data_IF_554882507599
#
_entry.id   IF_554882507599
#
_cell.length_a   1.000
_cell.length_b   1.000
_cell.length_c   1.000
_cell.angle_alpha   90.00
_cell.angle_beta   90.00
_cell.angle_gamma   90.00
#
_symmetry.space_group_name_H-M   'P 1'
#
loop_
_entity.id
_entity.type
_entity.pdbx_description
1 polymer ?
#
# COMPACT_ATOMS: atom_id res chain seq x y z
N UNK A 1 -18.28 -71.50 -38.48
CA UNK A 1 -18.75 -70.12 -38.33
C UNK A 1 -19.22 -69.81 -37.06
N UNK A 2 -18.27 -69.03 -36.39
CA UNK A 2 -18.13 -68.07 -35.13
C UNK A 2 -18.41 -66.61 -35.50
N UNK A 3 -20.04 -66.31 -34.51
CA UNK A 3 -19.81 -64.91 -35.03
C UNK A 3 -19.57 -64.45 -33.42
N UNK A 4 -18.75 -63.39 -33.61
CA UNK A 4 -18.16 -62.39 -32.63
C UNK A 4 -18.86 -61.41 -32.60
N UNK A 5 -19.87 -60.85 -31.59
CA UNK A 5 -20.49 -59.97 -30.94
C UNK A 5 -19.33 -58.84 -30.40
N UNK A 6 -19.19 -57.82 -30.94
CA UNK A 6 -18.17 -56.87 -30.15
C UNK A 6 -19.34 -55.90 -29.84
N UNK A 7 -19.23 -55.92 -27.89
CA UNK A 7 -19.87 -55.54 -27.38
C UNK A 7 -19.17 -54.17 -27.21
N UNK A 8 -19.59 -52.72 -27.66
CA UNK A 8 -18.83 -51.41 -27.52
C UNK A 8 -19.18 -51.18 -25.88
N UNK A 9 -18.51 -50.68 -25.35
CA UNK A 9 -18.43 -50.23 -23.84
C UNK A 9 -18.37 -48.88 -24.14
N UNK A 10 -19.26 -47.73 -24.14
CA UNK A 10 -19.95 -46.34 -24.02
C UNK A 10 -19.47 -46.05 -22.63
N UNK A 11 -17.97 -45.44 -21.86
CA UNK A 11 -17.78 -45.02 -20.91
C UNK A 11 -18.36 -43.35 -20.99
N UNK A 12 -19.13 -43.16 -20.18
CA UNK A 12 -19.69 -42.22 -20.03
C UNK A 12 -19.25 -41.16 -18.83
N UNK A 13 -18.14 -40.44 -19.16
CA UNK A 13 -17.47 -39.60 -18.27
C UNK A 13 -18.38 -38.48 -17.73
N UNK A 14 -18.87 -38.67 -16.41
CA UNK A 14 -19.64 -38.00 -15.59
C UNK A 14 -18.78 -36.28 -15.23
N UNK A 15 -18.23 -35.58 -15.91
CA UNK A 15 -17.54 -34.11 -15.19
C UNK A 15 -18.63 -33.74 -14.30
N UNK A 16 -18.24 -34.26 -12.98
CA UNK A 16 -18.63 -33.69 -11.87
C UNK A 16 -17.68 -32.18 -12.03
N UNK A 17 -19.08 -30.45 -12.46
CA UNK A 17 -18.49 -29.44 -12.01
C UNK A 17 -18.78 -29.36 -10.67
N UNK A 18 -17.79 -29.39 -9.63
CA UNK A 18 -17.76 -29.05 -8.47
C UNK A 18 -17.74 -27.34 -8.95
N UNK A 19 -19.12 -26.88 -7.90
CA UNK A 19 -19.15 -25.15 -7.72
C UNK A 19 -17.45 -25.16 -7.42
N UNK A 20 -16.93 -24.04 -7.82
CA UNK A 20 -15.84 -23.20 -7.12
C UNK A 20 -16.65 -22.47 -6.58
N UNK A 21 -16.11 -22.82 -4.58
CA UNK A 21 -16.01 -21.77 -3.42
C UNK A 21 -16.35 -20.64 -3.89
N UNK A 22 -17.35 -19.69 -3.57
CA UNK A 22 -17.56 -18.44 -3.55
C UNK A 22 -16.71 -18.30 -2.59
N UNK A 23 -15.36 -17.27 -3.10
CA UNK A 23 -14.92 -16.29 -1.73
C UNK A 23 -15.86 -16.04 -1.26
N UNK A 24 -15.77 -15.98 0.58
CA UNK A 24 -17.15 -15.62 1.29
C UNK A 24 -16.94 -14.01 1.21
N UNK A 25 -17.96 -13.45 1.31
CA UNK A 25 -18.31 -12.06 1.20
C UNK A 25 -17.59 -11.03 1.76
N UNK A 26 -16.76 -10.06 1.44
CA UNK A 26 -16.02 -9.32 2.21
C UNK A 26 -16.79 -8.51 3.05
N UNK A 27 -16.72 -8.22 4.55
CA UNK A 27 -17.91 -7.64 5.08
C UNK A 27 -17.84 -6.32 4.78
N UNK A 28 -16.61 -5.49 4.41
CA UNK A 28 -17.10 -4.61 3.84
C UNK A 28 -17.18 -3.27 4.72
N UNK A 29 -17.03 -3.04 5.98
CA UNK A 29 -17.08 -2.64 6.93
C UNK A 29 -16.90 -1.42 7.54
N UNK A 30 -15.59 -1.06 6.66
CA UNK A 30 -15.19 0.29 6.54
C UNK A 30 -14.38 0.24 8.26
N UNK A 31 -14.14 -0.26 8.98
CA UNK A 31 -13.95 -0.47 10.28
C UNK A 31 -12.96 -1.43 10.44
N UNK A 32 -12.97 -2.86 9.97
CA UNK A 32 -12.32 -4.22 10.41
C UNK A 32 -11.71 -4.51 8.90
N UNK A 33 -12.99 -4.39 7.83
CA UNK A 33 -12.46 -4.84 6.34
C UNK A 33 -13.02 -3.76 5.63
N UNK A 34 -12.42 -3.29 4.20
CA UNK A 34 -12.39 -2.82 2.86
C UNK A 34 -11.70 -4.12 2.15
N UNK A 35 -13.11 -3.85 0.99
CA UNK A 35 -13.14 -4.40 -0.53
C UNK A 35 -12.16 -3.52 -1.13
N UNK A 36 -11.37 -4.30 -1.61
CA UNK A 36 -10.27 -4.29 -3.00
C UNK A 36 -10.99 -4.32 -4.27
N UNK A 37 -10.01 -4.50 -5.12
CA UNK A 37 -10.47 -5.04 -6.44
C UNK A 37 -11.41 -6.57 -6.58
N UNK A 38 -10.82 -7.46 -6.29
CA UNK A 38 -11.29 -8.49 -5.99
C UNK A 38 -10.79 -8.86 -4.77
N UNK A 39 -9.81 -8.49 -3.83
CA UNK A 39 -9.66 -8.92 -2.65
C UNK A 39 -10.44 -8.35 -1.39
N UNK A 40 -10.33 -9.18 -0.18
CA UNK A 40 -10.95 -8.41 1.20
C UNK A 40 -9.69 -8.27 1.52
N UNK A 41 -9.68 -6.75 2.05
CA UNK A 41 -8.41 -6.30 3.16
C UNK A 41 -8.64 -6.22 4.62
N UNK A 42 -7.74 -6.86 4.94
CA UNK A 42 -8.06 -5.79 6.65
C UNK A 42 -7.54 -4.55 6.87
N UNK A 43 -8.08 -3.95 7.85
CA UNK A 43 -7.77 -2.92 8.16
C UNK A 43 -8.04 -2.44 9.85
N UNK A 44 -7.54 -1.13 10.10
CA UNK A 44 -7.56 -1.16 11.32
C UNK A 44 -8.03 0.86 10.83
N UNK A 45 -9.14 1.00 11.87
CA UNK A 45 -9.55 2.34 11.55
C UNK A 45 -9.97 3.01 12.67
N UNK A 46 -9.24 4.06 13.13
CA UNK A 46 -8.91 5.14 14.34
C UNK A 46 -9.80 6.44 13.61
N UNK A 47 -11.21 6.77 14.90
CA UNK A 47 -11.67 7.81 14.70
C UNK A 47 -12.07 8.11 16.14
N UNK A 48 -11.36 9.57 16.26
CA UNK A 48 -11.44 10.22 17.84
C UNK A 48 -12.67 10.56 17.83
N UNK A 49 -13.65 11.36 17.12
CA UNK A 49 -14.82 11.83 17.72
C UNK A 49 -15.80 11.08 16.41
N UNK A 50 -16.92 10.30 16.20
CA UNK A 50 -17.99 9.54 15.27
C UNK A 50 -18.51 10.47 14.58
N UNK A 51 -19.34 11.03 15.39
CA UNK A 51 -20.33 12.47 15.47
C UNK A 51 -19.47 13.71 14.65
N UNK A 52 -18.32 13.48 14.29
CA UNK A 52 -17.70 14.89 13.53
C UNK A 52 -17.95 14.41 12.11
N UNK A 53 -18.43 15.94 11.22
CA UNK A 53 -17.78 15.69 9.59
C UNK A 53 -16.70 15.29 9.53
N UNK A 54 -16.05 14.18 8.55
CA UNK A 54 -15.23 13.48 8.79
C UNK A 54 -14.34 14.52 6.98
N UNK A 55 -13.63 15.83 7.75
CA UNK A 55 -12.73 16.51 6.47
C UNK A 55 -11.77 15.65 5.87
N UNK A 56 -10.73 14.95 6.67
CA UNK A 56 -9.57 14.45 6.40
C UNK A 56 -9.79 12.66 6.83
N UNK A 57 -9.22 11.87 5.41
CA UNK A 57 -8.60 10.39 5.67
C UNK A 57 -7.33 10.48 5.54
N UNK A 58 -6.74 9.58 6.43
CA UNK A 58 -4.75 8.85 6.67
C UNK A 58 -5.27 7.86 6.62
N UNK A 59 -3.94 7.13 5.51
CA UNK A 59 -4.21 6.10 5.22
C UNK A 59 -2.51 5.62 5.64
N UNK A 60 -2.15 4.27 6.30
CA UNK A 60 -1.40 3.91 6.64
C UNK A 60 -1.08 2.78 6.18
N UNK A 61 -0.11 3.00 5.01
CA UNK A 61 0.55 1.62 4.34
C UNK A 61 1.75 0.78 4.96
N UNK A 62 1.86 -0.20 5.36
CA UNK A 62 2.56 -1.20 6.04
C UNK A 62 3.86 -1.08 5.03
N UNK A 63 5.37 -1.40 5.25
CA UNK A 63 6.57 -1.92 4.43
C UNK A 63 6.13 -3.61 3.74
N UNK A 64 7.36 -4.20 4.00
CA UNK A 64 7.59 -5.52 3.80
C UNK A 64 7.87 -6.04 4.82
N UNK A 65 7.24 -7.23 5.31
CA UNK A 65 7.47 -8.23 6.32
C UNK A 65 8.83 -9.61 5.88
N UNK A 66 9.56 -9.00 5.85
CA UNK A 66 10.90 -10.44 5.40
C UNK A 66 10.56 -11.11 6.13
N UNK A 67 10.51 -10.79 7.33
CA UNK A 67 10.92 -11.82 8.49
C UNK A 67 9.52 -12.58 8.81
N UNK A 68 8.71 -12.57 7.96
CA UNK A 68 7.57 -13.52 7.84
C UNK A 68 6.59 -13.22 9.11
N UNK A 69 7.13 -12.23 10.09
CA UNK A 69 5.79 -11.71 11.01
C UNK A 69 4.93 -11.05 10.88
N UNK A 70 3.98 -10.77 11.82
CA UNK A 70 2.77 -10.09 11.83
C UNK A 70 2.80 -8.24 11.53
N UNK A 71 2.31 -8.02 10.95
CA UNK A 71 2.03 -6.35 10.31
C UNK A 71 1.88 -5.65 12.41
N UNK A 72 2.57 -4.42 12.32
CA UNK A 72 2.17 -4.40 13.64
C UNK A 72 2.49 -2.55 13.94
N UNK A 73 3.96 -1.96 12.94
CA UNK A 73 4.67 -0.71 13.03
C UNK A 73 3.38 0.29 12.82
N UNK A 74 3.19 0.15 11.38
CA UNK A 74 2.63 1.51 11.04
C UNK A 74 1.19 1.34 11.51
N UNK A 75 -0.01 -0.08 11.94
CA UNK A 75 -0.93 -0.03 12.62
C UNK A 75 -0.66 0.98 14.12
N UNK A 76 0.18 0.30 15.25
CA UNK A 76 0.79 1.55 15.87
C UNK A 76 0.79 3.08 15.59
N UNK A 77 1.53 3.14 14.73
CA UNK A 77 1.59 4.63 14.21
C UNK A 77 0.26 5.82 13.70
N UNK A 78 -0.97 4.34 12.74
CA UNK A 78 -1.68 4.83 13.09
C UNK A 78 -3.06 5.04 14.33
N UNK A 79 -2.59 4.21 14.86
CA UNK A 79 -3.62 4.65 16.33
C UNK A 79 -3.38 5.96 17.08
N UNK A 80 -1.88 6.07 17.33
CA UNK A 80 -1.22 6.87 18.88
C UNK A 80 -0.75 8.43 17.60
N UNK A 81 -1.14 8.42 16.30
CA UNK A 81 -0.62 9.91 15.80
C UNK A 81 -1.88 10.85 15.79
N UNK A 82 -1.00 12.03 16.14
CA UNK A 82 -1.91 12.80 16.75
C UNK A 82 -2.48 13.65 15.66
N UNK A 83 -4.25 14.36 15.47
CA UNK A 83 -4.52 14.29 14.14
C UNK A 83 -5.73 15.25 14.55
N UNK A 84 -6.21 16.32 13.96
CA UNK A 84 -7.48 17.15 14.27
C UNK A 84 -8.59 16.17 14.45
N UNK A 85 -9.70 16.61 14.87
CA UNK A 85 -10.79 15.66 15.30
C UNK A 85 -11.87 15.13 14.11
N UNK A 86 -11.67 15.84 13.55
CA UNK A 86 -12.47 15.75 12.04
C UNK A 86 -11.31 14.66 11.05
N UNK A 87 -10.63 13.96 11.78
CA UNK A 87 -9.87 13.12 10.99
C UNK A 87 -9.73 11.44 11.29
N UNK A 88 -10.13 10.77 9.98
CA UNK A 88 -10.43 9.30 10.32
C UNK A 88 -8.80 8.97 9.49
N UNK A 89 -8.15 7.84 11.09
CA UNK A 89 -7.01 7.28 10.41
C UNK A 89 -7.24 5.73 9.86
N UNK A 90 -6.85 5.49 8.99
CA UNK A 90 -7.05 3.85 8.66
C UNK A 90 -5.52 3.04 8.32
N UNK A 91 -5.32 2.11 9.01
CA UNK A 91 -3.76 1.71 8.56
C UNK A 91 -4.22 0.28 7.86
N UNK A 92 -3.79 0.07 6.13
CA UNK A 92 -4.58 -0.72 5.81
C UNK A 92 -3.32 -2.30 5.18
N UNK A 93 -4.16 -3.25 5.98
CA UNK A 93 -2.57 -4.37 5.53
C UNK A 93 -2.77 -5.07 4.14
N UNK A 94 -1.82 -5.04 3.62
CA UNK A 94 -1.37 -5.07 2.12
C UNK A 94 -2.16 -6.75 1.78
N UNK A 95 -2.19 -6.99 0.60
CA UNK A 95 -2.71 -8.50 -0.04
C UNK A 95 -2.31 -9.53 0.85
N UNK A 96 -2.68 -10.67 1.26
CA UNK A 96 -1.76 -11.27 1.63
C UNK A 96 -1.41 -11.40 3.05
N UNK A 97 -1.61 -9.93 3.58
CA UNK A 97 -0.43 -10.01 5.10
C UNK A 97 -1.58 -10.21 5.78
N UNK A 98 -1.07 -10.09 7.52
CA UNK A 98 -1.61 -10.47 8.46
C UNK A 98 -1.19 -9.41 9.80
N UNK A 99 -1.85 -9.72 10.90
CA UNK A 99 -1.47 -9.02 12.03
C UNK A 99 -1.68 -10.24 13.24
N UNK A 100 -1.06 -9.21 14.40
CA UNK A 100 -1.19 -10.16 15.64
C UNK A 100 -2.64 -10.35 16.32
N UNK A 101 -3.47 -9.34 15.51
CA UNK A 101 -5.22 -9.83 16.25
C UNK A 101 -6.23 -10.11 15.45
N UNK A 102 -5.68 -11.14 14.84
CA UNK A 102 -5.99 -11.93 13.77
C UNK A 102 -6.54 -11.23 12.23
N UNK A 103 -6.44 -10.44 11.90
CA UNK A 103 -6.72 -9.73 10.71
C UNK A 103 -5.54 -10.41 9.62
N UNK A 104 -6.31 -10.64 8.60
CA UNK A 104 -5.94 -11.34 7.59
C UNK A 104 -6.49 -10.58 6.26
N UNK A 105 -5.66 -9.89 4.95
CA UNK A 105 -5.81 -9.72 3.76
C UNK A 105 -5.89 -10.92 2.94
N UNK A 106 -6.69 -11.34 1.81
CA UNK A 106 -6.77 -11.81 1.02
C UNK A 106 -5.77 -11.42 -0.05
N UNK A 107 -5.76 -12.40 -1.34
CA UNK A 107 -4.56 -11.85 -1.98
C UNK A 107 -2.97 -12.66 -1.93
N UNK A 108 -2.06 -12.06 -2.58
CA UNK A 108 -0.97 -12.34 -2.63
C UNK A 108 0.07 -11.15 -2.32
N UNK A 109 1.26 -11.58 -1.44
CA UNK A 109 2.09 -11.12 -0.66
C UNK A 109 3.37 -11.45 -1.29
N UNK A 110 3.41 -11.99 -2.52
CA UNK A 110 4.68 -12.76 -3.25
C UNK A 110 5.84 -12.82 -2.32
N UNK A 111 5.64 -13.34 -1.16
CA UNK A 111 6.61 -13.96 -0.30
C UNK A 111 7.23 -12.53 0.23
N UNK A 112 6.19 -11.62 0.50
CA UNK A 112 7.02 -10.56 1.55
C UNK A 112 7.94 -9.77 0.98
N UNK A 113 7.98 -9.73 -0.44
CA UNK A 113 9.16 -9.23 -0.78
C UNK A 113 8.78 -8.17 -2.20
N UNK A 114 9.25 -6.72 -2.63
CA UNK A 114 8.94 -6.26 -3.32
C UNK A 114 7.87 -6.54 -4.33
N UNK A 115 6.59 -6.79 -3.68
CA UNK A 115 5.40 -6.96 -4.25
C UNK A 115 4.29 -6.07 -4.64
N UNK A 116 4.77 -4.83 -5.31
CA UNK A 116 4.42 -3.58 -5.59
C UNK A 116 3.89 -4.14 -7.41
N UNK A 117 3.23 -5.19 -7.36
CA UNK A 117 3.16 -5.24 -9.05
C UNK A 117 1.36 -4.16 -9.33
N UNK A 118 1.12 -4.57 -10.64
CA UNK A 118 -0.36 -3.97 -11.32
C UNK A 118 -1.54 -4.84 -9.95
N UNK A 119 -1.72 -5.80 -9.95
CA UNK A 119 -2.80 -6.45 -9.32
C UNK A 119 -2.53 -5.73 -8.05
N UNK A 120 -1.54 -5.88 -7.44
CA UNK A 120 -1.87 -5.49 -5.47
C UNK A 120 -1.97 -3.67 -5.53
N UNK A 121 -1.57 -2.99 -6.63
CA UNK A 121 -1.71 -1.64 -6.72
C UNK A 121 -3.28 -1.23 -6.74
N UNK A 122 -3.58 -2.37 -7.78
CA UNK A 122 -5.41 -1.97 -8.02
C UNK A 122 -5.82 -2.36 -6.51
N UNK A 123 -5.64 -3.52 -6.17
CA UNK A 123 -6.33 -3.71 -4.73
C UNK A 123 -6.36 -2.38 -3.89
N UNK A 124 -5.14 -2.20 -3.30
CA UNK A 124 -4.52 -0.98 -2.62
C UNK A 124 -5.17 0.52 -3.08
N UNK A 125 -5.60 0.44 -4.34
CA UNK A 125 -6.13 1.59 -5.17
C UNK A 125 -7.60 1.73 -4.96
N UNK A 126 -8.14 0.15 -5.22
CA UNK A 126 -9.71 0.18 -4.88
C UNK A 126 -9.84 0.24 -3.30
N UNK A 127 -9.43 -0.02 -2.45
CA UNK A 127 -9.78 0.32 -1.05
C UNK A 127 -9.54 1.33 -0.68
N UNK A 128 -8.23 2.25 -1.04
CA UNK A 128 -8.35 3.63 -0.61
C UNK A 128 -9.40 4.25 -1.43
N UNK A 129 -9.97 3.75 -2.50
CA UNK A 129 -11.09 4.99 -3.29
C UNK A 129 -12.69 4.18 -2.54
N UNK A 130 -12.51 3.23 -2.04
CA UNK A 130 -13.81 2.61 -1.29
C UNK A 130 -13.96 3.35 -0.09
N UNK A 131 -12.68 3.78 0.78
CA UNK A 131 -13.01 4.23 1.93
C UNK A 131 -13.40 5.86 1.43
N UNK A 132 -12.50 6.38 0.48
CA UNK A 132 -12.79 7.83 0.45
C UNK A 132 -14.40 8.00 -0.12
N UNK A 133 -14.83 7.07 -0.99
CA UNK A 133 -16.63 7.50 -1.31
C UNK A 133 -17.13 7.31 0.44
N UNK A 134 -16.90 6.18 1.22
CA UNK A 134 -17.49 6.07 2.30
C UNK A 134 -17.32 7.19 3.17
N UNK A 135 -16.01 7.70 3.62
CA UNK A 135 -15.74 9.06 4.30
C UNK A 135 -16.19 10.07 3.70
N UNK A 136 -15.81 10.35 2.00
CA UNK A 136 -16.29 11.54 1.59
C UNK A 136 -15.37 12.99 1.90
N UNK A 137 -14.14 12.76 2.23
CA UNK A 137 -13.24 12.95 2.81
C UNK A 137 -12.90 14.56 1.90
N UNK A 138 -12.13 15.88 2.77
CA UNK A 138 -11.65 17.26 1.99
C UNK A 138 -10.47 16.74 1.28
N UNK A 139 -9.77 16.32 2.46
CA UNK A 139 -8.21 15.41 2.06
C UNK A 139 -8.22 14.33 2.10
N UNK A 140 -7.12 13.75 1.18
CA UNK A 140 -6.96 12.35 1.50
C UNK A 140 -5.08 12.27 1.87
N UNK A 141 -4.15 11.94 2.64
CA UNK A 141 -3.53 11.25 2.84
C UNK A 141 -2.71 10.29 2.84
N UNK A 142 -1.65 9.75 2.26
CA UNK A 142 -0.99 8.42 2.27
C UNK A 142 0.24 8.24 2.76
N UNK A 143 0.11 7.74 3.65
CA UNK A 143 1.58 7.44 4.83
C UNK A 143 1.91 5.84 4.48
N UNK A 144 3.12 5.71 3.49
CA UNK A 144 4.00 4.51 3.45
C UNK A 144 5.56 4.65 4.09
N UNK A 145 5.34 3.24 4.40
CA UNK A 145 6.97 3.17 4.69
C UNK A 145 7.79 2.09 4.20
N UNK A 146 8.45 2.10 3.21
CA UNK A 146 9.41 1.21 2.67
C UNK A 146 8.21 0.96 1.44
N UNK A 147 8.35 -0.42 1.41
CA UNK A 147 7.41 -0.89 0.10
C UNK A 147 5.93 -0.21 0.70
N UNK A 148 5.39 -0.32 1.60
CA UNK A 148 4.42 0.83 1.28
C UNK A 148 4.48 2.16 1.18
N UNK A 149 5.70 2.82 1.15
CA UNK A 149 6.19 4.17 0.28
C UNK A 149 6.18 3.84 -1.03
N UNK A 150 6.69 3.03 -1.46
CA UNK A 150 6.80 2.79 -3.12
C UNK A 150 5.27 2.59 -3.70
N UNK A 151 4.51 1.56 -3.17
CA UNK A 151 2.33 1.75 -3.07
C UNK A 151 2.18 2.89 -3.35
N UNK A 152 2.61 3.78 -2.27
CA UNK A 152 1.49 5.22 -1.97
C UNK A 152 2.32 5.64 -3.22
N UNK A 153 3.61 5.91 -3.83
CA UNK A 153 4.14 7.00 -5.03
C UNK A 153 3.72 6.28 -5.91
N UNK A 154 3.65 4.78 -6.55
CA UNK A 154 2.90 4.59 -7.55
C UNK A 154 1.53 5.13 -7.53
N UNK A 155 0.56 4.93 -6.38
CA UNK A 155 -0.88 5.14 -6.26
C UNK A 155 -1.15 6.54 -7.05
N UNK A 156 -0.17 7.85 -6.08
CA UNK A 156 -0.43 9.50 -6.17
C UNK A 156 -0.14 9.55 -7.82
N UNK A 157 0.61 8.92 -9.11
CA UNK A 157 0.48 9.03 -10.33
C UNK A 157 0.41 8.15 -11.03
N UNK A 158 -0.30 6.74 -10.59
CA UNK A 158 -0.85 5.95 -11.48
C UNK A 158 -2.20 6.46 -11.35
N UNK A 159 -2.68 6.99 -10.14
CA UNK A 159 -3.90 7.49 -10.15
C UNK A 159 -4.28 8.87 -9.42
N UNK A 160 -4.09 9.88 -10.48
CA UNK A 160 -4.19 11.26 -10.38
C UNK A 160 -5.37 11.55 -9.30
N UNK A 161 -5.59 11.99 -7.82
CA UNK A 161 -6.32 12.70 -7.59
C UNK A 161 -7.18 11.44 -6.44
N UNK A 162 -6.34 10.40 -6.14
CA UNK A 162 -6.32 9.34 -5.26
C UNK A 162 -6.10 9.61 -3.99
N UNK A 163 -5.21 10.63 -3.67
CA UNK A 163 -5.16 11.38 -2.26
C UNK A 163 -4.14 12.62 -3.26
N UNK A 164 -4.72 13.85 -2.32
CA UNK A 164 -3.87 15.05 -1.94
C UNK A 164 -2.22 15.39 -1.38
N UNK A 165 -1.98 14.81 -0.74
CA UNK A 165 -1.14 14.03 -0.15
C UNK A 165 0.05 12.72 -0.31
N UNK A 166 1.04 12.69 0.41
CA UNK A 166 2.11 11.54 0.09
C UNK A 166 3.13 11.71 1.09
N UNK A 167 2.98 10.79 2.33
CA UNK A 167 4.31 10.55 3.25
C UNK A 167 5.33 9.72 2.50
N UNK A 168 6.19 9.77 2.24
CA UNK A 168 6.84 8.47 1.71
C UNK A 168 8.36 8.47 2.32
N UNK A 169 8.15 7.45 3.69
CA UNK A 169 9.19 7.14 4.64
C UNK A 169 9.60 5.80 4.04
N UNK A 170 11.61 6.35 3.97
CA UNK A 170 12.44 5.18 3.36
C UNK A 170 11.93 4.35 2.14
N UNK A 171 11.63 5.52 1.09
CA UNK A 171 10.91 4.72 -0.26
C UNK A 171 11.88 4.27 -0.80
N UNK A 172 11.80 3.32 -1.50
CA UNK A 172 12.57 2.60 -2.35
C UNK A 172 11.83 3.30 -4.28
N UNK A 173 11.95 5.01 -4.22
CA UNK A 173 11.35 5.24 -5.35
C UNK A 173 11.85 5.22 -6.57
N UNK A 174 12.94 4.23 -6.89
CA UNK A 174 13.25 3.74 -8.06
C UNK A 174 13.39 2.04 -7.80
N UNK A 175 12.94 1.48 -8.27
CA UNK A 175 12.73 -0.44 -8.10
C UNK A 175 13.75 -0.73 -8.42
N UNK A 176 14.06 -0.44 -9.51
CA UNK A 176 15.30 -0.83 -10.45
C UNK A 176 16.72 -1.11 -9.56
N UNK A 177 16.75 0.48 -9.33
CA UNK A 177 17.84 1.56 -9.23
C UNK A 177 18.18 0.81 -7.66
N UNK A 178 17.12 0.52 -6.50
CA UNK A 178 17.07 -0.52 -5.67
C UNK A 178 17.57 -1.49 -5.33
N UNK A 179 16.71 -2.50 -6.47
CA UNK A 179 17.25 -3.64 -6.63
C UNK A 179 18.66 -3.91 -6.70
N UNK A 180 19.33 -2.96 -7.71
CA UNK A 180 21.01 -3.15 -8.04
C UNK A 180 21.64 -2.70 -7.26
N UNK A 181 21.48 -1.91 -5.90
CA UNK A 181 21.95 -1.33 -4.89
C UNK A 181 21.85 -2.73 -3.93
N UNK A 182 21.11 -3.40 -3.98
CA UNK A 182 20.89 -4.37 -3.09
C UNK A 182 21.24 -5.67 -3.36
N UNK A 183 22.03 -5.35 -4.76
CA UNK A 183 21.98 -6.83 -5.57
C UNK A 183 21.33 -8.13 -5.89
N UNK A 184 19.91 -7.73 -5.63
CA UNK A 184 19.00 -8.58 -6.15
C UNK A 184 18.69 -8.98 -7.41
N UNK A 185 19.01 -9.82 -7.73
CA UNK A 185 19.30 -10.38 -8.91
C UNK A 185 17.42 -11.00 -9.53
N UNK A 186 17.74 -11.58 -10.66
CA UNK A 186 16.01 -12.23 -11.16
C UNK A 186 14.91 -11.25 -11.72
N UNK A 187 14.02 -11.79 -12.07
CA UNK A 187 12.93 -10.71 -12.82
C UNK A 187 11.94 -10.17 -11.84
N UNK A 188 11.27 -8.88 -11.79
CA UNK A 188 10.51 -8.92 -11.05
C UNK A 188 9.25 -8.04 -11.57
N UNK A 189 8.12 -7.93 -11.14
CA UNK A 189 7.07 -7.16 -11.56
C UNK A 189 6.57 -5.72 -10.80
N UNK A 190 7.30 -5.76 -9.87
CA UNK A 190 6.93 -4.57 -9.21
C UNK A 190 6.81 -3.09 -10.16
N UNK A 191 6.24 -1.66 -9.58
CA UNK A 191 6.10 -0.85 -10.54
C UNK A 191 7.23 0.04 -9.78
N UNK A 192 7.72 1.39 -10.22
CA UNK A 192 8.32 2.18 -9.30
C UNK A 192 7.73 3.13 -9.39
N UNK A 193 7.53 3.93 -8.36
CA UNK A 193 7.12 5.70 -8.35
C UNK A 193 7.62 6.31 -9.72
N UNK A 194 9.08 6.67 -9.83
CA UNK A 194 9.69 7.05 -10.78
C UNK A 194 8.97 6.84 -12.21
N UNK A 195 8.22 5.44 -12.38
CA UNK A 195 7.62 5.38 -13.94
C UNK A 195 6.52 6.70 -13.75
N UNK A 196 5.61 7.44 -13.07
CA UNK A 196 4.74 8.22 -12.97
C UNK A 196 4.92 9.66 -12.23
N UNK A 197 5.73 9.73 -12.30
CA UNK A 197 5.77 10.84 -11.58
C UNK A 197 5.19 12.17 -12.47
N UNK A 198 5.58 12.02 -13.96
CA UNK A 198 4.39 13.34 -14.64
C UNK A 198 3.44 13.08 -14.84
N UNK A 199 2.65 11.85 -13.94
CA UNK A 199 1.46 11.67 -14.17
C UNK A 199 0.68 12.50 -12.75
N UNK A 200 1.79 12.83 -11.62
CA UNK A 200 1.03 13.42 -10.30
C UNK A 200 0.50 14.73 -10.75
N UNK A 201 -0.47 14.71 -10.16
CA UNK A 201 -1.18 16.45 -10.10
C UNK A 201 -0.22 17.56 -9.62
N UNK A 202 0.40 18.61 -9.92
CA UNK A 202 0.79 19.75 -9.38
C UNK A 202 0.56 20.32 -8.19
N UNK A 203 -1.19 19.72 -7.26
CA UNK A 203 -1.48 19.85 -6.21
C UNK A 203 -1.64 19.16 -5.21
N UNK A 204 -0.34 17.77 -5.77
CA UNK A 204 -0.24 16.48 -4.66
C UNK A 204 1.09 17.38 -4.37
N UNK A 205 1.33 17.15 -2.87
CA UNK A 205 2.27 17.79 -1.70
C UNK A 205 2.67 16.28 -1.45
N UNK A 206 4.04 15.84 -1.75
CA UNK A 206 5.03 14.63 -1.66
C UNK A 206 6.22 15.36 -0.92
N UNK A 207 6.03 14.38 0.48
CA UNK A 207 7.20 14.16 1.97
C UNK A 207 8.09 13.19 1.46
N UNK A 208 9.30 13.21 1.12
CA UNK A 208 10.03 11.68 1.06
C UNK A 208 11.33 11.92 2.13
N UNK A 209 11.24 10.78 3.26
CA UNK A 209 11.84 11.39 4.11
C UNK A 209 12.74 9.71 4.27
N UNK A 210 14.01 10.29 4.63
CA UNK A 210 14.99 8.84 4.80
C UNK A 210 15.77 9.43 5.86
N UNK A 211 16.15 7.53 6.19
CA UNK A 211 17.59 8.17 7.12
C UNK A 211 18.58 7.98 6.74
N UNK A 212 19.85 8.97 7.54
CA UNK A 212 21.17 9.00 6.70
C UNK A 212 21.95 7.72 6.91
N UNK A 213 21.14 6.69 7.95
CA UNK A 213 22.12 5.63 7.75
C UNK A 213 21.15 4.31 7.33
N UNK A 214 20.15 4.44 6.77
CA UNK A 214 19.38 3.37 6.08
C UNK A 214 20.20 2.91 5.05
N UNK A 215 20.60 1.71 5.39
CA UNK A 215 21.41 0.82 4.48
C UNK A 215 20.69 -0.22 3.24
N UNK A 216 19.34 -0.37 3.55
CA UNK A 216 18.05 -0.71 2.48
C UNK A 216 17.52 0.13 1.51
N UNK A 217 16.93 1.70 2.23
CA UNK A 217 16.75 2.56 0.93
C UNK A 217 17.41 3.60 1.45
N UNK A 218 18.43 3.33 0.37
CA UNK A 218 19.77 4.40 0.50
C UNK A 218 19.08 5.99 0.05
N UNK A 219 19.24 7.17 0.73
CA UNK A 219 18.87 8.19 0.59
C UNK A 219 18.49 9.50 -0.60
N UNK A 220 19.60 8.33 -1.60
CA UNK A 220 19.58 9.15 -3.14
C UNK A 220 18.31 8.69 -3.85
N UNK A 221 18.16 7.46 -2.92
CA UNK A 221 16.55 6.81 -3.90
C UNK A 221 15.30 8.20 -4.25
N UNK A 222 15.16 8.63 -2.52
CA UNK A 222 14.45 9.84 -2.34
C UNK A 222 14.30 11.31 -2.64
N UNK A 223 16.00 11.45 -2.90
CA UNK A 223 16.29 12.16 -3.42
C UNK A 223 15.94 12.78 -4.66
N UNK A 224 16.47 11.82 -5.26
CA UNK A 224 16.02 12.00 -6.95
C UNK A 224 14.51 11.58 -7.16
N UNK A 225 14.04 11.29 -6.55
CA UNK A 225 12.48 11.21 -6.77
C UNK A 225 11.74 12.85 -6.81
N UNK A 226 12.11 12.95 -5.28
CA UNK A 226 11.58 14.87 -5.31
C UNK A 226 12.58 15.44 -6.35
N UNK A 227 13.62 15.37 -6.44
CA UNK A 227 14.06 16.55 -7.59
C UNK A 227 13.43 16.38 -8.98
N UNK A 228 13.49 15.01 -9.52
CA UNK A 228 12.36 14.76 -10.62
C UNK A 228 10.87 15.75 -10.40
N UNK A 229 10.53 15.43 -8.93
CA UNK A 229 8.89 15.65 -9.08
C UNK A 229 9.09 17.74 -8.35
N UNK A 230 10.14 18.40 -8.46
CA UNK A 230 10.57 19.78 -8.24
C UNK A 230 10.54 20.23 -9.40
N UNK A 231 11.24 19.58 -10.49
CA UNK A 231 11.59 19.85 -11.95
C UNK A 231 10.57 19.82 -13.13
N UNK A 232 9.20 19.25 -12.51
CA UNK A 232 7.91 19.56 -12.81
C UNK A 232 6.93 20.48 -12.27
N UNK A 233 7.62 21.10 -11.32
CA UNK A 233 6.81 22.00 -10.43
C UNK A 233 5.79 21.07 -9.42
N UNK A 234 6.25 19.77 -9.31
CA UNK A 234 5.42 19.56 -7.84
C UNK A 234 5.80 19.65 -6.98
N UNK A 235 4.74 20.05 -5.83
CA UNK A 235 5.30 20.85 -4.36
C UNK A 235 5.96 18.82 -3.87
N UNK A 236 7.09 18.92 -3.50
CA UNK A 236 7.90 17.99 -2.38
C UNK A 236 8.96 18.52 -1.70
N UNK A 237 9.37 17.82 -1.19
CA UNK A 237 10.10 17.72 -0.40
C UNK A 237 11.10 16.73 0.18
N UNK A 238 12.19 16.49 0.34
CA UNK A 238 12.88 15.81 1.16
C UNK A 238 13.77 15.88 1.79
N UNK A 239 13.41 15.27 3.24
CA UNK A 239 14.47 15.13 4.60
C UNK A 239 14.82 13.91 5.18
N UNK A 240 16.47 14.32 4.97
CA UNK A 240 17.28 13.22 5.59
C UNK A 240 17.77 13.44 6.86
N UNK A 241 17.06 12.36 7.76
CA UNK A 241 17.18 12.07 9.67
C UNK A 241 19.03 11.57 10.08
N UNK A 242 19.56 12.93 10.34
CA UNK A 242 20.93 12.17 11.20
C UNK A 242 20.58 10.53 11.89
N UNK A 243 21.53 9.89 11.80
CA UNK A 243 21.38 8.85 12.56
C UNK A 243 20.02 7.94 13.21
N UNK A 244 19.23 8.13 12.13
CA UNK A 244 18.42 7.30 11.93
C UNK A 244 18.54 6.44 10.56
N UNK A 245 18.03 4.45 10.79
CA UNK A 245 18.30 3.26 10.08
C UNK A 245 16.44 3.57 9.41
N UNK A 246 16.69 2.50 8.75
CA UNK A 246 15.35 2.02 8.07
C UNK A 246 14.11 1.73 8.82
N UNK A 247 14.07 1.10 10.01
CA UNK A 247 13.07 0.61 10.42
C UNK A 247 12.77 2.41 11.14
N UNK A 248 13.74 3.01 11.76
CA UNK A 248 13.41 3.92 12.93
C UNK A 248 13.06 5.65 12.45
N UNK A 249 13.00 5.74 10.66
CA UNK A 249 12.31 6.84 10.19
C UNK A 249 11.01 6.67 9.99
N UNK A 250 10.01 5.48 10.72
CA UNK A 250 8.67 5.86 10.74
C UNK A 250 8.62 5.95 12.15
N UNK A 251 9.12 6.96 12.97
CA UNK A 251 8.79 7.51 14.62
C UNK A 251 8.19 8.56 14.32
N UNK A 252 7.01 8.49 15.18
CA UNK A 252 5.42 9.35 15.43
C UNK A 252 5.84 10.53 15.00
N UNK A 253 7.10 11.41 15.98
CA UNK A 253 7.40 12.78 15.83
C UNK A 253 8.10 13.42 13.72
N UNK A 254 8.19 12.38 13.03
CA UNK A 254 8.22 12.45 11.83
C UNK A 254 7.41 12.60 11.07
N UNK A 255 6.28 11.38 11.48
CA UNK A 255 4.73 11.56 10.72
C UNK A 255 4.37 12.73 11.06
N UNK A 256 4.29 13.22 12.31
CA UNK A 256 3.27 13.99 13.08
C UNK A 256 3.62 15.37 11.89
N UNK A 257 4.87 15.96 12.08
CA UNK A 257 5.37 16.71 11.04
C UNK A 257 5.06 17.09 9.83
N UNK A 258 5.45 16.24 9.01
CA UNK A 258 4.71 15.96 7.70
C UNK A 258 3.75 15.99 7.75
N UNK A 259 2.69 15.17 7.83
CA UNK A 259 1.38 15.24 8.28
C UNK A 259 0.77 16.38 8.53
N UNK A 260 1.30 17.22 9.80
CA UNK A 260 0.59 18.76 9.87
C UNK A 260 0.92 19.87 8.81
N UNK A 261 1.87 19.65 7.93
CA UNK A 261 2.27 19.94 7.06
C UNK A 261 0.87 19.97 5.40
N UNK A 262 0.96 18.74 5.61
CA UNK A 262 0.48 18.12 4.25
C UNK A 262 -1.32 18.67 4.78
N UNK A 263 -1.69 18.53 5.75
CA UNK A 263 -3.41 18.92 6.27
C UNK A 263 -3.25 20.52 6.04
N UNK A 264 -2.40 21.25 6.22
CA UNK A 264 -2.37 22.93 5.34
C UNK A 264 -2.61 22.94 4.21
#
# INVERSE_FOLDING_TARGET
MLNQHLLKLIIFSLFIYAPSAKAAECLNDKITRVTGKNECLAIHTFVKNSESKIKNLVIFIHGDQSDNGPVSGMINNAQITAVPDETVKVAILRPGYFDRAGGKSTGNDCGRRDCYTVTNLDEMTAAVQSLKNHYKPSKTILIGHSGGAAISGVMIGRTPGIAEGAILLACPCNISQWRFMQNRSGSYNSLSPSDFIKNIPKTTKVFAITGASDSNTQDVLAKDYVKSLTDLNISAQYKSLPNVDHNKVNEIYVIEEALNESLK
#
